data_IF_118324885864
#
_entry.id   IF_118324885864
#
_cell.length_a   1.000
_cell.length_b   1.000
_cell.length_c   1.000
_cell.angle_alpha   90.00
_cell.angle_beta   90.00
_cell.angle_gamma   90.00
#
_symmetry.space_group_name_H-M   'P 1'
#
loop_
_entity.id
_entity.type
_entity.pdbx_description
1 polymer ?
#
# COMPACT_ATOMS: atom_id res chain seq x y z
N UNK A 1 -6.12 -3.47 -8.25
CA UNK A 1 -6.46 -4.98 -7.99
C UNK A 1 -5.31 -6.03 -7.40
N UNK A 2 -3.97 -5.82 -7.92
CA UNK A 2 -3.02 -6.80 -8.10
C UNK A 2 -2.69 -6.83 -6.33
N UNK A 3 -2.49 -5.59 -4.98
CA UNK A 3 -2.31 -5.78 -3.76
C UNK A 3 -3.51 -6.56 -3.16
N UNK A 4 -4.90 -6.25 -3.64
CA UNK A 4 -5.85 -6.68 -2.65
C UNK A 4 -6.02 -7.95 -3.14
N UNK A 5 -5.84 -8.78 -4.04
CA UNK A 5 -5.72 -9.84 -4.36
C UNK A 5 -4.68 -10.66 -3.54
N UNK A 6 -3.20 -9.93 -3.81
CA UNK A 6 -2.40 -10.42 -2.60
C UNK A 6 -2.40 -10.45 -1.50
N UNK A 7 -2.95 -9.33 -0.94
CA UNK A 7 -3.35 -9.11 0.69
C UNK A 7 -4.55 -10.01 0.54
N UNK A 8 -5.76 -10.51 -0.30
CA UNK A 8 -6.85 -11.61 0.27
C UNK A 8 -5.96 -12.99 0.53
N UNK A 9 -4.97 -13.37 -0.35
CA UNK A 9 -4.47 -14.96 -0.97
C UNK A 9 -3.47 -14.85 0.93
N UNK A 10 -3.17 -13.80 1.05
CA UNK A 10 -1.65 -14.30 1.86
C UNK A 10 -1.92 -13.31 3.52
N UNK A 11 -2.95 -12.71 3.57
CA UNK A 11 -2.99 -11.67 4.75
C UNK A 11 -4.33 -11.82 5.22
N UNK A 12 -4.84 -12.83 5.01
CA UNK A 12 -6.20 -13.12 5.67
C UNK A 12 -7.52 -12.25 5.74
N UNK A 13 -7.28 -11.14 4.88
CA UNK A 13 -7.90 -9.95 5.06
C UNK A 13 -8.83 -10.56 4.52
N UNK A 14 -10.17 -9.75 4.45
CA UNK A 14 -11.69 -9.76 4.39
C UNK A 14 -12.05 -9.19 2.99
N UNK A 15 -12.65 -9.02 2.32
CA UNK A 15 -13.17 -8.57 0.93
C UNK A 15 -14.02 -6.83 1.48
N UNK A 16 -14.55 -6.78 3.13
CA UNK A 16 -15.31 -5.83 3.84
C UNK A 16 -14.02 -5.12 4.19
N UNK A 17 -12.86 -5.30 4.20
CA UNK A 17 -11.50 -4.44 4.59
C UNK A 17 -11.24 -3.43 3.84
N UNK A 18 -12.38 -3.24 2.20
CA UNK A 18 -11.58 -2.82 1.07
C UNK A 18 -12.59 -1.58 0.41
N UNK A 19 -12.98 -1.01 1.91
CA UNK A 19 -14.01 -0.38 1.71
C UNK A 19 -13.46 1.41 1.76
N UNK A 20 -14.49 2.33 1.42
CA UNK A 20 -14.32 3.53 1.83
C UNK A 20 -12.89 3.84 1.31
N UNK A 21 -12.16 4.87 1.91
CA UNK A 21 -11.10 5.63 2.34
C UNK A 21 -9.50 3.66 1.85
N UNK A 22 -10.03 2.87 2.38
CA UNK A 22 -9.22 1.59 2.46
C UNK A 22 -8.92 1.42 1.32
N UNK A 23 -10.13 1.42 0.61
CA UNK A 23 -10.20 0.77 -1.01
C UNK A 23 -8.71 1.24 -1.95
N UNK A 24 -8.34 2.26 -1.61
CA UNK A 24 -7.21 3.38 -2.19
C UNK A 24 -5.99 3.41 -1.26
N UNK A 25 -5.88 2.63 -0.17
CA UNK A 25 -4.57 2.97 0.54
C UNK A 25 -3.27 1.79 0.05
N UNK A 26 -3.02 1.87 -0.94
CA UNK A 26 -2.04 1.39 -1.50
C UNK A 26 -0.81 1.41 -1.21
N UNK A 27 -0.32 2.10 -0.17
CA UNK A 27 0.70 2.19 0.64
C UNK A 27 0.05 1.48 2.23
N UNK A 28 -0.75 1.22 2.67
CA UNK A 28 -1.38 0.34 3.41
C UNK A 28 -1.21 -1.26 3.31
N UNK A 29 -1.88 -1.45 1.83
CA UNK A 29 -1.45 -2.66 1.47
C UNK A 29 -0.41 -3.18 1.82
N UNK A 30 0.69 -2.44 0.91
CA UNK A 30 1.99 -2.86 0.49
C UNK A 30 2.84 -3.01 2.10
N UNK A 31 3.20 -2.21 3.29
CA UNK A 31 3.35 -2.05 4.34
C UNK A 31 2.60 -3.07 4.97
N UNK A 32 1.40 -3.65 5.07
CA UNK A 32 0.93 -5.12 5.81
C UNK A 32 1.71 -6.44 5.05
N UNK A 33 1.40 -6.40 3.78
CA UNK A 33 2.49 -7.56 2.95
C UNK A 33 3.75 -7.42 3.45
N UNK A 34 4.19 -6.43 3.29
CA UNK A 34 5.74 -5.98 3.70
C UNK A 34 6.54 -6.71 4.94
N UNK A 35 5.85 -6.26 5.93
CA UNK A 35 5.14 -6.84 7.57
C UNK A 35 4.99 -8.02 8.41
N UNK A 36 4.00 -8.68 7.66
CA UNK A 36 3.46 -9.56 7.51
C UNK A 36 4.71 -10.95 8.42
N UNK A 37 4.43 -11.69 9.14
CA UNK A 37 5.38 -12.66 9.51
C UNK A 37 5.69 -13.84 8.63
N UNK A 38 7.08 -13.58 8.11
CA UNK A 38 7.34 -14.83 7.61
C UNK A 38 8.03 -15.96 7.89
N UNK A 39 7.08 -17.26 7.20
CA UNK A 39 7.66 -18.29 8.19
C UNK A 39 8.92 -19.07 7.51
N UNK A 40 8.91 -18.80 5.97
CA UNK A 40 10.07 -19.47 5.46
C UNK A 40 10.64 -18.38 4.89
N UNK A 41 12.04 -19.00 4.56
CA UNK A 41 13.44 -18.14 3.50
C UNK A 41 12.80 -16.77 2.30
N UNK A 42 12.17 -18.14 1.77
CA UNK A 42 11.56 -17.35 0.17
C UNK A 42 10.41 -16.20 0.76
N UNK A 43 9.72 -16.46 1.55
CA UNK A 43 8.85 -15.23 2.03
C UNK A 43 9.31 -13.92 2.74
N UNK A 44 10.35 -14.26 3.20
CA UNK A 44 11.15 -12.82 3.78
C UNK A 44 11.67 -12.42 2.47
N UNK A 45 12.05 -13.15 1.73
CA UNK A 45 12.99 -12.33 0.28
C UNK A 45 11.70 -11.96 -0.27
N UNK A 46 10.39 -12.36 -0.77
CA UNK A 46 9.23 -11.87 -1.43
C UNK A 46 8.67 -10.70 -0.83
N UNK A 47 8.65 -10.41 0.63
CA UNK A 47 8.62 -9.28 1.24
C UNK A 47 8.91 -8.00 1.16
N UNK A 48 10.49 -7.97 0.14
CA UNK A 48 10.81 -6.86 -0.37
C UNK A 48 10.72 -6.38 -1.24
N UNK A 49 10.16 -5.00 -0.45
CA UNK A 49 9.76 -4.24 -1.96
C UNK A 49 10.61 -3.26 -3.01
N UNK A 50 10.69 -3.64 -4.40
CA UNK A 50 11.28 -3.88 -5.06
C UNK A 50 11.33 -1.87 -5.68
N UNK A 51 11.16 -0.98 -5.01
CA UNK A 51 11.21 0.22 -5.20
C UNK A 51 11.17 1.29 -3.80
N UNK A 52 11.18 2.49 -3.21
CA UNK A 52 11.71 3.15 -2.08
C UNK A 52 10.05 3.52 -1.76
N UNK A 53 9.58 3.35 -0.38
CA UNK A 53 8.21 3.86 0.03
C UNK A 53 7.66 5.15 -0.11
N UNK A 54 8.63 6.31 -0.84
CA UNK A 54 8.19 7.32 -1.53
C UNK A 54 7.61 7.61 -2.81
N UNK A 55 7.78 6.10 -3.72
CA UNK A 55 7.37 6.36 -4.88
C UNK A 55 5.88 5.56 -4.78
N UNK A 56 5.72 4.75 -3.51
CA UNK A 56 4.20 4.36 -3.32
C UNK A 56 3.36 5.32 -2.90
N UNK A 57 3.78 6.39 -2.03
CA UNK A 57 2.99 7.19 -1.62
C UNK A 57 2.77 8.50 -2.74
N UNK A 58 3.75 8.46 -3.24
CA UNK A 58 3.12 9.78 -4.53
C UNK A 58 2.57 8.85 -5.57
N UNK A 59 2.55 7.37 -5.93
CA UNK A 59 1.42 6.79 -7.27
C UNK A 59 0.11 6.69 -6.49
N UNK A 60 0.09 6.81 -4.92
CA UNK A 60 -1.26 7.30 -4.43
C UNK A 60 -1.89 8.33 -4.82
N UNK A 61 -0.79 9.57 -4.34
CA UNK A 61 -1.20 10.96 -4.46
C UNK A 61 -1.65 11.04 -5.30
N UNK A 62 -1.14 10.85 -6.53
CA UNK A 62 -0.97 11.04 -7.89
C UNK A 62 -2.39 10.45 -8.61
N UNK A 63 -2.96 9.39 -8.04
CA UNK A 63 -4.43 8.88 -8.18
C UNK A 63 -5.39 9.24 -7.85
N UNK A 64 -5.35 10.03 -6.55
CA UNK A 64 -6.35 10.89 -6.16
C UNK A 64 -6.37 12.79 -7.53
N UNK A 65 -5.28 13.04 -7.48
CA UNK A 65 -4.71 14.51 -8.37
C UNK A 65 -5.24 14.00 -9.52
N UNK A 66 -5.31 13.34 -10.23
CA UNK A 66 -5.09 12.84 -11.73
C UNK A 66 -7.21 12.64 -12.00
N UNK A 67 -7.86 12.64 -10.82
CA UNK A 67 -9.34 12.06 -11.14
C UNK A 67 -10.44 13.32 -10.80
N UNK A 68 -9.61 14.28 -9.68
CA UNK A 68 -10.17 15.28 -9.45
C UNK A 68 -9.88 16.60 -9.15
N UNK A 69 -10.52 17.88 -10.02
CA UNK A 69 -9.45 19.00 -10.01
C UNK A 69 -9.67 19.66 -8.19
N UNK A 70 -8.29 19.60 -8.37
CA UNK A 70 -8.09 20.28 -6.83
C UNK A 70 -8.73 22.00 -6.67
N UNK A 71 -9.97 22.21 -6.28
CA UNK A 71 -10.54 23.55 -6.60
C UNK A 71 -10.23 24.74 -5.91
N UNK A 72 -8.99 24.50 -5.46
CA UNK A 72 -8.02 25.86 -4.96
C UNK A 72 -7.38 26.15 -5.89
N UNK A 73 -6.90 25.44 -6.86
CA UNK A 73 -5.96 25.40 -7.83
C UNK A 73 -5.98 25.97 -9.00
N UNK A 74 -7.83 25.68 -9.55
CA UNK A 74 -8.40 25.71 -10.75
C UNK A 74 -7.67 25.18 -11.86
N UNK A 75 -6.66 24.39 -11.97
CA UNK A 75 -5.73 23.65 -12.76
C UNK A 75 -7.14 22.34 -13.60
N UNK A 76 -6.84 22.21 -14.59
CA UNK A 76 -7.49 20.68 -15.18
C UNK A 76 -6.27 19.43 -15.05
N UNK A 77 -7.04 18.58 -14.05
CA UNK A 77 -5.79 17.24 -13.77
C UNK A 77 -5.07 17.22 -14.82
N UNK A 78 -5.42 17.09 -16.06
CA UNK A 78 -4.76 16.57 -17.13
C UNK A 78 -3.07 16.92 -18.04
N UNK A 79 -3.22 18.21 -17.03
CA UNK A 79 -2.39 19.21 -17.35
C UNK A 79 -1.41 19.29 -16.03
N UNK A 80 -1.12 18.62 -15.34
CA UNK A 80 -0.70 18.65 -14.07
C UNK A 80 0.42 17.73 -14.11
N UNK A 81 0.77 16.19 -14.94
CA UNK A 81 1.28 15.57 -15.08
C UNK A 81 2.12 15.53 -16.41
N UNK A 82 3.00 15.16 -16.53
CA UNK A 82 4.49 14.93 -17.25
C UNK A 82 4.31 13.97 -17.88
N UNK A 83 4.81 13.56 -19.33
CA UNK A 83 5.14 12.20 -19.94
C UNK A 83 6.04 11.08 -19.15
N UNK A 84 6.93 11.88 -18.76
CA UNK A 84 7.95 11.55 -17.38
C UNK A 84 7.17 10.98 -16.38
N UNK A 85 6.20 11.67 -15.62
CA UNK A 85 5.21 10.99 -14.48
C UNK A 85 4.71 9.85 -15.08
N UNK A 86 3.70 9.82 -16.24
CA UNK A 86 3.36 8.94 -16.58
C UNK A 86 3.91 7.48 -16.91
N UNK A 87 5.28 7.84 -17.44
CA UNK A 87 6.35 6.61 -17.44
C UNK A 87 6.93 5.94 -16.00
N UNK A 88 7.02 6.89 -15.12
CA UNK A 88 7.66 6.85 -13.74
C UNK A 88 6.27 5.39 -13.15
N UNK A 89 5.06 5.94 -13.39
CA UNK A 89 3.86 5.28 -12.77
C UNK A 89 3.92 4.16 -13.60
N UNK A 90 4.16 3.95 -14.57
CA UNK A 90 4.04 3.00 -14.95
C UNK A 90 4.93 1.76 -15.09
N UNK A 91 6.39 2.18 -14.46
CA UNK A 91 7.39 1.55 -14.66
C UNK A 91 6.91 1.33 -12.68
N UNK A 92 7.14 1.58 -12.14
CA UNK A 92 6.41 1.57 -10.63
C UNK A 92 4.92 0.33 -10.78
N UNK A 93 4.09 0.72 -11.12
CA UNK A 93 3.03 -0.30 -11.64
C UNK A 93 3.29 -1.93 -12.10
N UNK A 94 4.39 -1.85 -13.17
CA UNK A 94 4.84 -3.16 -13.87
C UNK A 94 5.66 -3.73 -12.38
N UNK A 95 6.49 -3.25 -11.72
CA UNK A 95 7.30 -3.65 -10.43
C UNK A 95 6.42 -4.04 -9.58
N UNK A 96 5.00 -3.17 -9.09
CA UNK A 96 4.29 -3.81 -8.25
C UNK A 96 3.52 -4.95 -8.71
N UNK A 97 3.13 -4.93 -9.59
CA UNK A 97 2.71 -6.38 -10.36
C UNK A 97 3.53 -7.50 -10.07
N UNK A 98 4.83 -7.13 -10.55
CA UNK A 98 5.85 -8.69 -10.80
C UNK A 98 5.89 -8.81 -8.76
N UNK A 99 5.93 -8.03 -8.30
CA UNK A 99 6.05 -8.46 -6.95
C UNK A 99 5.04 -8.89 -6.24
N UNK A 100 3.94 -8.42 -6.50
CA UNK A 100 2.49 -9.46 -5.86
C UNK A 100 2.72 -10.58 -6.61
N UNK A 101 3.08 -10.54 -7.53
CA UNK A 101 3.04 -12.13 -8.09
C UNK A 101 4.39 -13.45 -7.59
N UNK A 102 4.99 -12.52 -6.81
CA UNK A 102 6.38 -13.54 -6.29
C UNK A 102 5.82 -13.81 -4.77
N UNK A 103 4.86 -13.07 -4.12
CA UNK A 103 4.59 -13.17 -2.90
C UNK A 103 3.97 -14.66 -2.76
N UNK A 104 4.51 -15.20 -1.91
CA UNK A 104 3.92 -17.03 -1.56
C UNK A 104 2.62 -16.34 -0.81
N UNK A 105 1.89 -17.39 -0.07
CA UNK A 105 1.17 -17.58 0.97
C UNK A 105 1.76 -17.12 2.50
N UNK A 106 1.46 -15.83 2.79
CA UNK A 106 1.97 -15.46 4.10
C UNK A 106 0.74 -16.27 4.99
N UNK A 107 1.22 -16.65 6.27
CA UNK A 107 -0.05 -17.23 7.16
C UNK A 107 -0.97 -15.71 7.51
N UNK A 108 -1.98 -16.01 7.86
CA UNK A 108 -2.60 -14.77 8.43
C UNK A 108 -2.40 -13.68 9.41
N UNK A 109 -1.64 -12.47 9.46
CA UNK A 109 -1.06 -11.83 10.40
C UNK A 109 -2.39 -11.66 11.49
N UNK A 110 -3.11 -11.71 11.75
CA UNK A 110 -4.45 -12.28 12.66
C UNK A 110 -3.80 -13.48 13.53
N UNK A 111 -3.59 -14.49 13.01
CA UNK A 111 -3.21 -15.97 13.64
C UNK A 111 -2.32 -15.96 14.66
N UNK A 112 -1.08 -15.35 13.97
CA UNK A 112 0.23 -14.66 14.77
C UNK A 112 -0.05 -14.13 16.19
N UNK A 113 -1.57 -13.23 16.09
CA UNK A 113 -1.40 -12.27 16.84
C UNK A 113 -1.83 -13.03 18.35
N UNK A 114 -3.08 -14.50 18.83
CA UNK A 114 -3.09 -14.70 19.88
C UNK A 114 -4.61 -14.01 20.27
N UNK A 115 -4.70 -12.88 19.40
CA UNK A 115 -6.30 -12.04 19.53
C UNK A 115 -7.20 -13.34 19.04
N UNK A 116 -7.91 -14.47 19.48
CA UNK A 116 -8.98 -14.76 18.84
C UNK A 116 -9.86 -13.91 18.88
N UNK A 117 -10.61 -13.64 17.44
CA UNK A 117 -11.23 -13.05 16.75
C UNK A 117 -12.40 -13.44 17.42
N UNK A 118 -13.69 -12.99 18.14
CA UNK A 118 -15.12 -12.89 18.43
C UNK A 118 -15.66 -14.23 17.34
N UNK A 119 -16.51 -14.98 17.23
CA UNK A 119 -16.71 -15.72 16.54
C UNK A 119 -18.06 -15.01 16.30
N UNK A 120 -18.34 -14.37 15.32
CA UNK A 120 -19.53 -13.83 14.63
C UNK A 120 -19.90 -14.60 13.52
N UNK A 121 -20.76 -15.77 13.89
CA UNK A 121 -22.16 -15.94 12.79
C UNK A 121 -21.62 -17.05 12.21
N UNK A 122 -20.97 -17.87 12.75
CA UNK A 122 -22.02 -19.43 11.98
C UNK A 122 -23.24 -19.27 12.58
N UNK A 123 -24.42 -19.03 11.31
CA UNK A 123 -25.07 -19.47 11.15
C UNK A 123 -25.73 -21.11 10.71
N UNK A 124 -25.38 -22.14 11.84
CA UNK A 124 -26.00 -23.47 11.70
C UNK A 124 -26.98 -23.56 12.38
N UNK A 125 -28.10 -23.57 10.98
CA UNK A 125 -29.56 -23.75 11.13
C UNK A 125 -29.78 -25.16 11.42
N UNK A 126 -29.41 -26.00 12.27
CA UNK A 126 -29.29 -26.99 12.68
C UNK A 126 -30.57 -27.21 14.22
N UNK A 127 -32.02 -27.70 13.57
CA UNK A 127 -32.91 -27.99 14.64
C UNK A 127 -32.97 -29.05 15.29
N UNK A 128 -32.97 -28.98 16.60
CA UNK A 128 -34.35 -30.53 17.39
C UNK A 128 -33.14 -31.39 18.15
N UNK A 129 -34.34 -31.45 19.52
CA UNK A 129 -34.58 -31.56 20.57
C UNK A 129 -33.06 -32.41 21.55
N UNK A 130 -33.41 -31.85 22.81
CA UNK A 130 -34.18 -33.05 23.69
C UNK A 130 -34.26 -32.06 25.46
N UNK A 131 -34.79 -32.30 25.73
CA UNK A 131 -35.32 -31.98 27.40
C UNK A 131 -35.04 -32.08 28.48
N UNK A 132 -35.29 -31.82 29.49
CA UNK A 132 -35.41 -32.07 31.12
C UNK A 132 -34.29 -32.15 32.01
N UNK A 133 -33.87 -32.06 33.08
CA UNK A 133 -35.30 -31.30 33.91
C UNK A 133 -33.85 -31.64 35.27
N UNK A 134 -34.17 -31.18 36.66
CA UNK A 134 -34.59 -29.95 37.08
C UNK A 134 -34.13 -29.62 38.78
N UNK A 135 -34.54 -28.65 39.28
CA UNK A 135 -34.06 -27.98 40.74
C UNK A 135 -32.93 -27.38 41.33
N UNK A 136 -32.70 -26.30 41.74
CA UNK A 136 -33.68 -26.05 43.21
C UNK A 136 -33.54 -24.52 43.82
N UNK A 137 -33.96 -23.48 44.64
CA UNK A 137 -34.66 -22.43 44.74
C UNK A 137 -33.87 -21.44 45.33
N UNK A 138 -34.58 -20.07 45.02
CA UNK A 138 -34.41 -18.98 45.23
C UNK A 138 -34.29 -18.54 47.19
N UNK A 139 -33.20 -17.92 47.57
CA UNK A 139 -34.37 -17.08 48.26
C UNK A 139 -33.77 -15.29 48.30
N UNK A 140 -34.92 -14.83 48.67
CA UNK A 140 -35.56 -13.11 48.38
C UNK A 140 -34.53 -12.23 48.86
N UNK A 141 -35.05 -10.93 48.09
CA UNK A 141 -34.52 -9.30 47.95
C UNK A 141 -35.14 -8.80 49.43
N UNK A 142 -34.66 -8.08 49.97
CA UNK A 142 -34.67 -6.17 49.62
C UNK A 142 -33.83 -5.31 49.67
N UNK A 143 -33.82 -4.14 49.80
CA UNK A 143 -33.70 -2.91 48.85
C UNK A 143 -33.31 -1.77 48.61
N UNK A 144 -33.35 -1.06 47.57
CA UNK A 144 -33.25 0.17 47.39
C UNK A 144 -31.43 0.44 47.64
N UNK A 145 -31.80 1.65 46.28
CA UNK A 145 -31.43 3.31 46.34
C UNK A 145 -30.80 3.58 44.84
N UNK A 146 -31.80 3.99 43.98
CA UNK A 146 -31.12 5.24 43.47
C UNK A 146 -31.34 6.80 43.95
N UNK A 147 -30.35 8.03 43.30
CA UNK A 147 -30.33 8.25 42.23
C UNK A 147 -28.93 9.15 41.75
N UNK A 148 -28.52 9.71 41.12
CA UNK A 148 -27.26 10.19 40.76
C UNK A 148 -26.61 10.93 39.69
N UNK A 149 -27.32 11.51 38.84
CA UNK A 149 -26.91 11.33 37.20
C UNK A 149 -25.82 12.73 37.59
N UNK A 150 -24.55 13.22 37.01
CA UNK A 150 -23.88 14.64 36.68
C UNK A 150 -24.19 14.91 35.18
N UNK A 151 -24.55 15.62 35.04
CA UNK A 151 -24.94 17.29 33.91
C UNK A 151 -23.67 16.88 32.87
N UNK A 152 -24.18 17.31 31.97
CA UNK A 152 -23.38 17.96 30.57
C UNK A 152 -22.72 19.02 30.91
N UNK A 153 -21.58 19.37 31.48
CA UNK A 153 -20.62 20.99 31.44
C UNK A 153 -19.79 21.07 30.08
N UNK A 154 -20.35 21.48 29.38
CA UNK A 154 -19.87 21.80 28.07
C UNK A 154 -18.67 22.82 28.15
N UNK A 155 -17.22 22.68 27.92
CA UNK A 155 -16.34 23.93 28.40
C UNK A 155 -15.85 23.92 27.02
N UNK A 156 -16.40 24.33 25.83
CA UNK A 156 -15.39 25.01 24.85
C UNK A 156 -14.36 25.47 25.08
N UNK A 157 -13.09 24.44 24.77
CA UNK A 157 -11.70 25.22 25.14
C UNK A 157 -11.04 25.10 23.32
N UNK A 158 -11.03 26.37 22.70
CA UNK A 158 -10.40 26.84 21.63
C UNK A 158 -9.26 26.42 22.03
N UNK A 159 -8.76 25.67 20.50
CA UNK A 159 -6.98 25.81 20.30
C UNK A 159 -6.35 26.95 20.15
N UNK A 160 -5.29 27.78 21.10
CA UNK A 160 -5.31 29.11 20.60
C UNK A 160 -3.82 28.64 19.69
N UNK A 161 -4.11 29.10 18.25
CA UNK A 161 -2.77 28.76 17.40
C UNK A 161 -1.61 29.80 18.22
N UNK A 162 -0.44 28.40 18.36
CA UNK A 162 0.77 29.45 18.46
C UNK A 162 1.53 30.54 17.39
N UNK A 163 0.92 31.77 17.63
CA UNK A 163 1.84 32.38 16.67
C UNK A 163 3.56 32.39 16.67
N UNK A 164 4.49 32.48 15.71
CA UNK A 164 5.58 31.94 15.06
C UNK A 164 5.85 33.93 15.35
N UNK A 165 7.04 34.14 16.50
CA UNK A 165 7.91 35.19 17.02
C UNK A 165 8.75 35.31 15.90
N UNK A 166 9.35 36.47 15.01
CA UNK A 166 10.44 36.90 14.14
C UNK A 166 11.52 36.90 15.34
N UNK A 167 12.88 35.78 14.67
CA UNK A 167 14.42 35.88 15.41
C UNK A 167 14.55 35.91 14.25
N UNK A 168 15.72 36.93 14.06
CA UNK A 168 16.90 38.03 13.13
C UNK A 168 17.88 36.69 13.15
N UNK A 169 18.24 37.10 11.99
CA UNK A 169 19.03 36.55 10.77
C UNK A 169 20.78 36.76 11.94
N UNK A 170 21.11 35.40 11.87
CA UNK A 170 22.63 35.27 12.26
C UNK A 170 23.90 34.85 10.80
N UNK A 171 24.32 36.10 10.21
CA UNK A 171 25.43 34.96 9.28
C UNK A 171 26.60 33.82 10.05
N UNK A 172 26.15 33.25 9.25
CA UNK A 172 27.24 32.46 9.32
C UNK A 172 28.14 32.01 7.93
N UNK A 173 28.64 33.07 7.53
CA UNK A 173 29.98 32.19 6.30
C UNK A 173 30.87 31.26 6.71
N UNK A 174 30.77 30.02 6.10
CA UNK A 174 31.66 29.46 5.64
C UNK A 174 31.68 27.94 4.53
N UNK A 175 32.05 28.78 3.52
CA UNK A 175 32.35 28.30 2.27
C UNK A 175 33.51 27.49 2.39
N UNK A 176 33.01 26.31 3.18
CA UNK A 176 34.00 25.22 2.52
C UNK A 176 33.61 24.43 1.20
N UNK A 177 34.76 24.15 0.76
CA UNK A 177 34.71 24.31 -0.97
C UNK A 177 34.38 22.43 -0.73
N UNK A 178 34.24 22.12 -1.24
CA UNK A 178 33.68 20.69 -1.37
C UNK A 178 34.88 20.41 -2.76
N UNK A 179 35.78 19.43 -2.62
CA UNK A 179 36.10 19.03 -3.91
C UNK A 179 35.44 18.38 -4.99
N UNK A 180 35.84 18.65 -6.54
CA UNK A 180 34.91 18.78 -7.29
C UNK A 180 34.98 16.96 -7.28
N UNK A 181 33.15 16.96 -7.84
CA UNK A 181 33.28 15.04 -7.83
C UNK A 181 33.75 14.62 -8.96
N UNK A 182 34.04 13.34 -9.45
CA UNK A 182 34.44 12.84 -10.42
C UNK A 182 33.32 12.82 -11.50
N UNK A 183 33.69 12.78 -13.11
CA UNK A 183 32.59 12.61 -13.83
C UNK A 183 32.45 11.46 -14.09
N UNK A 184 30.75 11.32 -14.40
CA UNK A 184 29.85 9.93 -14.49
C UNK A 184 30.66 9.10 -15.53
N UNK A 185 30.30 7.69 -15.44
CA UNK A 185 31.01 7.29 -15.97
C UNK A 185 30.32 7.13 -17.59
N UNK A 186 31.02 7.00 -18.73
CA UNK A 186 30.68 6.94 -20.27
C UNK A 186 29.58 6.19 -20.12
N UNK A 187 28.42 6.85 -21.34
CA UNK A 187 27.34 5.76 -21.46
C UNK A 187 28.06 4.27 -22.20
N UNK A 188 27.78 3.19 -21.97
CA UNK A 188 28.13 2.03 -22.97
C UNK A 188 27.97 2.28 -24.56
N UNK A 189 29.29 2.15 -25.05
CA UNK A 189 28.95 2.30 -26.76
C UNK A 189 27.66 0.80 -27.22
N UNK A 190 27.16 1.67 -27.89
CA UNK A 190 25.61 0.57 -28.61
C UNK A 190 26.67 0.14 -29.69
N UNK A 191 26.66 -1.57 -29.11
CA UNK A 191 27.10 -2.79 -30.01
C UNK A 191 26.61 -2.25 -31.48
N UNK A 192 27.29 -1.96 -32.56
CA UNK A 192 26.49 -1.91 -33.95
C UNK A 192 26.39 -3.59 -34.34
N UNK A 193 25.30 -3.67 -34.76
CA UNK A 193 24.96 -5.01 -35.59
C UNK A 193 26.03 -5.80 -36.33
N UNK A 194 26.38 -6.94 -35.93
CA UNK A 194 27.29 -7.47 -36.83
C UNK A 194 26.52 -7.65 -38.41
N UNK A 195 26.77 -6.93 -39.27
CA UNK A 195 26.05 -7.28 -40.84
C UNK A 195 26.67 -8.80 -41.18
N UNK A 196 25.62 -9.10 -41.93
CA UNK A 196 25.90 -10.80 -42.22
C UNK A 196 26.56 -10.35 -43.73
N UNK A 197 27.75 -10.61 -44.08
CA UNK A 197 28.23 -11.04 -45.50
C UNK A 197 27.45 -11.57 -46.59
N UNK A 198 27.76 -10.50 -47.28
CA UNK A 198 26.70 -10.74 -48.96
C UNK A 198 26.32 -11.75 -49.61
N UNK A 199 25.59 -12.73 -49.56
CA UNK A 199 25.31 -13.87 -50.31
C UNK A 199 25.38 -13.40 -51.59
N UNK A 200 26.11 -13.88 -52.26
CA UNK A 200 26.86 -13.99 -53.89
C UNK A 200 25.60 -14.47 -54.58
N UNK A 201 25.69 -13.65 -55.45
CA UNK A 201 24.73 -14.08 -56.45
C UNK A 201 24.69 -15.53 -57.09
N UNK A 202 23.78 -16.29 -57.41
CA UNK A 202 23.93 -17.17 -58.00
C UNK A 202 23.89 -17.23 -59.73
N UNK A 203 24.46 -17.91 -60.53
CA UNK A 203 24.68 -17.38 -61.65
C UNK A 203 22.97 -18.24 -62.89
N UNK A 204 22.58 -17.63 -63.29
CA UNK A 204 21.17 -18.01 -64.45
C UNK A 204 22.24 -18.89 -65.05
N UNK A 205 21.45 -20.20 -64.98
CA UNK A 205 20.97 -21.13 -66.10
C UNK A 205 19.75 -21.07 -67.06
N UNK A 206 20.03 -20.42 -67.59
CA UNK A 206 19.10 -20.49 -69.29
C UNK A 206 19.84 -21.34 -70.09
N UNK A 207 19.32 -22.57 -70.23
CA UNK A 207 19.25 -23.36 -71.00
C UNK A 207 17.77 -23.45 -71.44
N UNK A 208 18.10 -22.89 -72.93
CA UNK A 208 16.39 -22.80 -73.66
C UNK A 208 16.90 -22.29 -74.98
N UNK A 209 16.74 -23.72 -75.82
CA UNK A 209 16.82 -23.60 -77.38
C UNK A 209 17.91 -23.18 -78.82
#
# INVERSE_FOLDING_TARGET
MALKSAALGTCGLTPGEFTGPAAHDICGLASRLSSAHPVTAEQRRGQQLPFPAGDLAWLQQAYLAARYPNASRGQIPAHRYSSEDAARALIQAQLLLAWTRSLEDLPDPGAASGRRRPREEQEDDDADMQAGSPRRPRPADPPSARPGAPELQGSAVRPTLPTPAPQHALHSDAAAAAPPLPPPPAPPRPSLPFAPPARGALPDASDGE
#
